data_IF_035217356451
#
_entry.id   IF_035217356451
#
_cell.length_a   1.000
_cell.length_b   1.000
_cell.length_c   1.000
_cell.angle_alpha   90.00
_cell.angle_beta   90.00
_cell.angle_gamma   90.00
#
_symmetry.space_group_name_H-M   'P 1'
#
loop_
_entity.id
_entity.type
_entity.pdbx_description
1 polymer ?
#
# COMPACT_ATOMS: atom_id res chain seq x y z
N UNK A 1 11.27 -1.06 -7.99
CA UNK A 1 10.71 -2.62 -7.03
C UNK A 1 10.50 -3.74 -7.87
N UNK A 2 11.23 -4.83 -7.35
CA UNK A 2 11.17 -6.10 -8.32
C UNK A 2 10.69 -6.81 -7.17
N UNK A 3 9.06 -7.11 -7.86
CA UNK A 3 8.56 -8.95 -6.88
C UNK A 3 9.24 -9.88 -7.60
N UNK A 4 9.32 -10.64 -6.36
CA UNK A 4 9.73 -11.99 -6.92
C UNK A 4 8.80 -12.84 -6.83
N UNK A 5 8.65 -13.17 -8.26
CA UNK A 5 7.12 -13.92 -8.96
C UNK A 5 6.98 -15.35 -8.02
N UNK A 6 8.48 -15.89 -7.63
CA UNK A 6 8.88 -16.73 -7.15
C UNK A 6 7.87 -17.03 -5.81
N UNK A 7 7.94 -15.60 -4.83
CA UNK A 7 7.36 -15.73 -3.97
C UNK A 7 6.26 -15.35 -3.48
N UNK A 8 5.26 -14.99 -4.66
CA UNK A 8 3.85 -15.28 -5.11
C UNK A 8 3.31 -16.11 -5.07
N UNK A 9 4.10 -17.27 -5.80
CA UNK A 9 3.68 -18.98 -5.45
C UNK A 9 3.92 -19.55 -4.36
N UNK A 10 4.35 -18.87 -3.20
CA UNK A 10 4.60 -19.40 -1.85
C UNK A 10 3.48 -18.69 -1.00
N UNK A 11 3.14 -17.21 -1.05
CA UNK A 11 2.32 -17.09 -0.49
C UNK A 11 1.31 -16.21 -1.45
N UNK A 12 -0.29 -16.33 -1.10
CA UNK A 12 -1.45 -15.98 -1.94
C UNK A 12 -1.33 -14.66 -1.84
N UNK A 13 -0.90 -13.88 -1.30
CA UNK A 13 -0.99 -11.86 -1.40
C UNK A 13 0.71 -11.78 -0.78
N UNK A 14 0.86 -10.83 -1.52
CA UNK A 14 2.01 -10.06 -1.33
C UNK A 14 1.74 -8.58 -1.50
N UNK A 15 1.64 -7.55 -0.37
CA UNK A 15 2.33 -5.96 0.07
C UNK A 15 3.92 -5.71 -0.82
N UNK A 16 4.36 -4.67 -1.89
CA UNK A 16 5.17 -4.94 -2.39
C UNK A 16 6.09 -3.30 -1.53
N UNK A 17 5.44 -3.19 -0.22
CA UNK A 17 6.21 -2.51 0.71
C UNK A 17 5.97 -2.70 2.07
N UNK A 18 6.90 -2.32 3.04
CA UNK A 18 6.54 -3.08 3.95
C UNK A 18 5.58 -2.30 5.48
N UNK A 19 4.52 -1.25 4.59
CA UNK A 19 3.53 -0.77 5.58
C UNK A 19 3.49 0.57 6.01
N UNK A 20 4.99 1.11 5.57
CA UNK A 20 5.10 2.12 5.94
C UNK A 20 4.96 3.32 4.63
N UNK A 21 3.63 4.25 4.14
CA UNK A 21 3.99 4.86 3.11
C UNK A 21 4.40 6.19 3.81
N UNK A 22 4.82 6.90 2.81
CA UNK A 22 5.36 8.47 3.45
C UNK A 22 4.41 9.60 2.50
N UNK A 23 4.02 10.13 3.36
CA UNK A 23 3.62 11.79 2.77
C UNK A 23 4.71 12.34 2.05
N UNK A 24 4.13 12.17 0.25
CA UNK A 24 5.63 13.72 -0.29
C UNK A 24 5.20 15.00 0.54
N UNK A 25 4.45 15.35 1.00
CA UNK A 25 3.59 16.97 0.29
C UNK A 25 5.02 18.07 1.55
N UNK A 26 5.57 17.59 2.02
CA UNK A 26 6.90 18.11 2.42
C UNK A 26 7.69 18.38 1.47
N UNK A 27 8.39 17.68 0.43
CA UNK A 27 9.27 17.50 -0.47
C UNK A 27 8.21 18.60 -2.09
N UNK A 28 9.00 18.98 -3.02
CA UNK A 28 8.32 19.79 -3.71
C UNK A 28 7.93 18.72 -5.25
N UNK A 29 6.77 18.29 -5.46
CA UNK A 29 6.46 17.10 -6.39
C UNK A 29 6.66 17.65 -7.94
N UNK A 30 6.94 18.86 -7.69
CA UNK A 30 7.09 19.19 -9.29
C UNK A 30 8.34 18.63 -8.97
N UNK A 31 9.67 18.83 -8.00
CA UNK A 31 10.79 18.78 -8.70
C UNK A 31 11.06 16.80 -9.27
N UNK A 32 10.49 16.02 -8.27
CA UNK A 32 10.42 14.57 -8.73
C UNK A 32 9.48 14.73 -10.30
N UNK A 33 8.35 15.14 -10.47
CA UNK A 33 7.87 15.42 -11.57
C UNK A 33 8.48 15.77 -12.85
N UNK A 34 9.43 16.85 -12.79
CA UNK A 34 10.88 16.76 -13.44
C UNK A 34 11.61 16.00 -13.72
N UNK A 35 11.97 15.38 -12.74
CA UNK A 35 13.39 14.56 -12.71
C UNK A 35 13.19 12.91 -12.53
N UNK A 36 12.01 12.75 -11.83
CA UNK A 36 11.51 11.29 -12.17
C UNK A 36 12.99 10.41 -11.68
N UNK A 37 13.12 11.14 -10.35
CA UNK A 37 14.18 10.56 -9.69
C UNK A 37 13.96 9.87 -8.33
N UNK A 38 13.82 8.50 -8.19
CA UNK A 38 13.67 8.11 -6.88
C UNK A 38 14.50 7.99 -6.08
N UNK A 39 16.11 8.38 -6.38
CA UNK A 39 16.57 8.87 -5.25
C UNK A 39 16.65 10.02 -4.30
N UNK A 40 16.39 10.79 -5.55
CA UNK A 40 15.58 11.76 -4.64
C UNK A 40 14.71 11.70 -3.30
N UNK A 41 13.96 11.55 -3.64
CA UNK A 41 12.75 10.89 -2.31
C UNK A 41 13.18 9.96 -1.46
N UNK A 42 14.03 9.31 -1.62
CA UNK A 42 15.05 7.99 -0.63
C UNK A 42 15.58 9.38 0.15
N UNK A 43 16.20 10.38 -1.11
CA UNK A 43 17.13 11.30 0.11
C UNK A 43 16.80 12.05 1.04
N UNK A 44 15.45 12.33 0.88
CA UNK A 44 14.81 13.50 1.56
C UNK A 44 13.49 12.33 2.70
N UNK A 45 13.84 11.01 2.79
CA UNK A 45 12.76 10.13 3.45
C UNK A 45 12.05 10.73 5.16
N UNK A 46 13.70 11.32 5.48
CA UNK A 46 13.49 11.56 7.24
C UNK A 46 12.38 12.62 7.33
N UNK A 47 12.39 13.27 5.95
CA UNK A 47 11.56 14.69 6.27
C UNK A 47 10.19 14.23 6.02
N UNK A 48 9.33 13.17 5.74
CA UNK A 48 8.30 12.81 4.90
C UNK A 48 7.40 12.19 6.28
N UNK A 49 6.08 12.48 7.11
CA UNK A 49 5.41 11.96 7.19
C UNK A 49 5.06 10.51 6.85
N UNK A 50 4.88 9.73 8.31
CA UNK A 50 4.56 8.35 7.95
C UNK A 50 3.01 8.61 7.65
N UNK A 51 2.15 8.20 6.63
CA UNK A 51 0.80 8.01 6.63
C UNK A 51 0.26 6.75 6.59
N UNK A 52 -1.09 6.72 7.61
CA UNK A 52 -1.78 5.28 8.51
C UNK A 52 -1.25 4.88 9.27
N UNK A 53 0.04 5.09 9.56
CA UNK A 53 0.67 4.02 11.20
C UNK A 53 0.04 4.82 12.26
N UNK A 54 -0.67 3.84 12.67
CA UNK A 54 -1.33 4.01 14.14
C UNK A 54 -0.24 3.11 15.02
N UNK A 55 0.04 3.62 16.09
CA UNK A 55 1.05 3.21 16.80
C UNK A 55 0.92 1.45 17.86
N UNK A 56 1.71 0.90 17.34
CA UNK A 56 1.18 -0.62 17.75
C UNK A 56 0.79 -1.52 16.59
N UNK A 57 -0.14 -1.08 15.31
CA UNK A 57 -0.65 -1.66 14.75
C UNK A 57 0.25 -1.60 13.24
N UNK A 58 -0.15 -2.77 12.68
CA UNK A 58 0.17 -2.78 11.14
C UNK A 58 -0.18 -1.91 10.30
N UNK A 59 1.05 -0.87 9.65
CA UNK A 59 0.87 0.21 9.02
C UNK A 59 -0.42 -0.30 7.47
N UNK A 60 0.61 0.74 6.99
CA UNK A 60 -0.86 0.89 5.35
C UNK A 60 -0.89 -0.34 4.57
N UNK A 61 -2.25 -1.03 4.39
CA UNK A 61 -2.65 -2.03 3.82
C UNK A 61 -3.41 -1.98 2.60
N UNK A 62 -2.96 -0.71 2.00
CA UNK A 62 -3.49 -0.56 0.67
C UNK A 62 -2.14 0.05 -0.38
N UNK A 63 -2.80 0.65 -1.29
CA UNK A 63 -1.73 1.30 -2.15
C UNK A 63 -1.26 0.79 -3.55
N UNK A 64 -1.17 -0.43 -2.78
CA UNK A 64 -0.31 -1.75 -3.98
C UNK A 64 -0.67 -2.92 -3.54
N UNK A 65 -1.22 -3.64 -4.04
CA UNK A 65 -0.86 -5.42 -3.79
C UNK A 65 -1.24 -6.02 -4.97
N UNK A 66 -0.17 -7.50 -4.51
CA UNK A 66 -0.48 -8.71 -5.77
C UNK A 66 -1.03 -10.00 -4.41
N UNK A 67 -2.14 -10.26 -5.51
CA UNK A 67 -2.83 -11.37 -5.15
C UNK A 67 -2.72 -12.36 -6.14
N UNK A 68 -2.77 -14.01 -5.46
CA UNK A 68 -3.25 -14.84 -7.16
C UNK A 68 -4.50 -14.69 -7.32
N UNK A 69 -4.97 -14.95 -8.85
CA UNK A 69 -6.32 -14.16 -9.17
C UNK A 69 -7.54 -15.38 -8.61
N UNK A 70 -7.07 -16.78 -8.53
CA UNK A 70 -7.92 -17.43 -7.83
C UNK A 70 -8.40 -17.49 -6.92
N UNK A 71 -7.21 -17.07 -5.31
CA UNK A 71 -7.33 -16.57 -4.04
C UNK A 71 -7.84 -15.43 -3.62
N UNK A 72 -8.25 -14.38 -5.01
CA UNK A 72 -8.68 -12.93 -5.07
C UNK A 72 -10.34 -13.63 -4.86
N UNK A 73 -10.48 -14.05 -6.31
CA UNK A 73 -11.85 -14.54 -6.62
C UNK A 73 -13.24 -15.68 -5.32
N UNK A 74 -11.74 -16.29 -4.81
CA UNK A 74 -12.29 -17.43 -3.91
C UNK A 74 -12.67 -16.64 -2.52
N UNK A 75 -12.09 -15.45 -2.16
CA UNK A 75 -12.41 -14.47 -1.07
C UNK A 75 -13.18 -13.87 -1.04
N UNK A 76 -13.72 -13.77 -2.55
CA UNK A 76 -14.71 -13.06 -2.35
C UNK A 76 -14.67 -11.14 -3.03
N UNK A 77 -13.73 -11.63 -3.37
CA UNK A 77 -12.72 -10.15 -4.30
C UNK A 77 -13.05 -9.02 -3.39
N UNK A 78 -13.58 -7.71 -3.31
CA UNK A 78 -13.69 -6.85 -2.54
C UNK A 78 -15.11 -6.74 -2.30
N UNK A 79 -15.21 -6.15 -1.05
CA UNK A 79 -16.84 -5.83 -0.16
C UNK A 79 -17.39 -4.83 -0.86
N UNK A 80 -17.89 -4.48 -1.75
CA UNK A 80 -18.92 -3.63 -2.31
C UNK A 80 -19.83 -2.55 -1.42
N UNK A 81 -20.01 -3.32 -0.35
CA UNK A 81 -20.55 -2.39 0.79
C UNK A 81 -19.81 -1.06 1.39
N UNK A 82 -18.81 -1.39 0.94
CA UNK A 82 -18.30 0.09 1.31
C UNK A 82 -18.37 0.99 0.46
N UNK A 83 -18.37 2.36 1.25
CA UNK A 83 -18.92 3.70 0.21
C UNK A 83 -17.56 4.70 0.72
N UNK A 84 -17.17 5.30 -0.30
CA UNK A 84 -16.20 6.52 -0.22
C UNK A 84 -14.65 5.62 0.22
N UNK A 85 -13.99 6.38 1.14
CA UNK A 85 -12.40 5.81 1.22
C UNK A 85 -12.52 5.74 2.61
N UNK A 86 -11.57 4.89 2.74
CA UNK A 86 -11.22 4.28 4.17
C UNK A 86 -11.39 2.25 4.40
N UNK A 87 -12.01 2.14 5.25
CA UNK A 87 -11.43 0.60 6.03
C UNK A 87 -11.79 -0.46 5.02
N UNK A 88 -11.87 0.04 3.96
CA UNK A 88 -11.97 -1.22 2.76
C UNK A 88 -10.71 -2.43 3.16
N UNK A 89 -9.59 -1.78 2.42
CA UNK A 89 -8.47 -2.34 2.40
C UNK A 89 -7.66 -3.16 3.92
N UNK A 90 -7.92 -2.55 5.20
CA UNK A 90 -8.25 -3.18 6.15
C UNK A 90 -9.27 -4.36 6.22
N UNK A 91 -10.08 -4.51 5.73
CA UNK A 91 -11.38 -5.91 5.36
C UNK A 91 -10.95 -6.31 5.11
N UNK A 92 -10.18 -6.39 3.57
CA UNK A 92 -10.02 -7.16 2.89
C UNK A 92 -8.96 -7.94 3.43
N UNK A 93 -7.64 -7.16 4.07
CA UNK A 93 -6.68 -7.70 4.71
C UNK A 93 -6.99 -8.85 5.71
N UNK A 94 -7.86 -8.70 6.77
CA UNK A 94 -8.26 -9.34 7.63
C UNK A 94 -8.99 -10.38 7.35
N UNK A 95 -10.44 -10.14 6.38
CA UNK A 95 -10.70 -11.47 5.28
C UNK A 95 -9.42 -12.64 5.09
N UNK A 96 -8.41 -12.48 4.40
CA UNK A 96 -7.90 -12.97 3.85
C UNK A 96 -7.03 -13.89 4.88
N UNK A 97 -6.70 -13.26 5.83
CA UNK A 97 -6.08 -13.90 7.08
C UNK A 97 -6.89 -14.71 7.75
N UNK A 98 -8.46 -14.55 7.52
CA UNK A 98 -9.38 -15.69 7.77
C UNK A 98 -9.67 -16.71 7.25
N UNK A 99 -8.95 -16.64 6.03
CA UNK A 99 -8.92 -17.40 4.75
C UNK A 99 -7.48 -18.18 5.17
N UNK A 100 -6.51 -17.75 5.76
CA UNK A 100 -5.76 -18.83 6.01
C UNK A 100 -4.66 -18.62 5.46
N UNK A 101 -4.79 -17.15 4.67
CA UNK A 101 -4.01 -17.01 3.39
C UNK A 101 -2.82 -16.29 4.17
N UNK A 102 -1.11 -16.89 3.64
CA UNK A 102 -0.79 -16.63 3.68
C UNK A 102 -0.33 -15.01 3.31
N UNK A 103 0.71 -13.89 3.62
CA UNK A 103 0.55 -12.60 3.55
C UNK A 103 2.27 -12.29 3.45
N UNK A 104 2.96 -11.83 2.38
CA UNK A 104 4.09 -11.68 2.33
C UNK A 104 4.44 -9.55 2.44
N UNK A 105 5.31 -9.39 2.62
CA UNK A 105 5.40 -7.85 2.78
C UNK A 105 6.78 -7.79 2.23
N UNK A 106 7.71 -7.20 1.16
CA UNK A 106 8.65 -6.87 0.63
C UNK A 106 9.28 -5.19 1.95
N UNK A 107 10.54 -5.70 1.52
CA UNK A 107 10.90 -4.00 2.50
C UNK A 107 10.91 -3.64 1.72
N UNK A 108 11.07 -1.88 2.46
CA UNK A 108 11.13 -0.43 1.59
C UNK A 108 9.70 -0.21 1.88
N UNK A 109 9.75 1.15 1.88
CA UNK A 109 8.51 2.02 1.82
C UNK A 109 7.95 2.23 0.20
N UNK A 110 6.41 2.88 0.62
CA UNK A 110 5.85 3.64 -0.01
C UNK A 110 5.66 5.04 -0.73
N UNK A 111 5.81 5.35 -1.16
CA UNK A 111 6.01 6.82 -1.41
C UNK A 111 4.84 7.69 -2.46
N UNK A 112 4.07 8.18 -1.17
CA UNK A 112 2.84 8.79 -1.91
C UNK A 112 2.77 9.85 -2.71
N UNK A 113 2.72 10.52 -3.66
CA UNK A 113 2.69 11.37 -3.95
C UNK A 113 1.52 12.61 -3.90
N UNK A 114 1.63 13.24 -3.12
CA UNK A 114 0.86 14.21 -2.78
C UNK A 114 -0.40 14.70 -3.92
N UNK A 115 -1.10 14.85 -3.92
CA UNK A 115 -2.50 15.21 -4.46
C UNK A 115 -4.12 16.16 -4.29
N UNK A 116 -4.44 16.71 -4.90
CA UNK A 116 -5.94 17.31 -4.09
C UNK A 116 -6.80 15.91 -4.53
N UNK A 117 -7.44 16.45 -2.95
CA UNK A 117 -8.51 14.90 -2.90
C UNK A 117 -10.00 15.46 -3.18
N UNK A 118 -10.74 14.79 -3.99
CA UNK A 118 -12.10 14.69 -4.14
C UNK A 118 -12.58 15.05 -3.09
N UNK A 119 -13.58 16.15 -2.87
CA UNK A 119 -14.38 16.75 -1.47
C UNK A 119 -15.57 15.34 -1.56
N UNK A 120 -15.89 15.01 -2.68
CA UNK A 120 -17.06 14.04 -1.83
C UNK A 120 -16.02 12.62 -1.61
N UNK A 121 -15.51 12.39 -1.41
CA UNK A 121 -14.82 11.31 -0.82
C UNK A 121 -14.29 11.59 0.41
N UNK A 122 -15.09 10.65 1.32
CA UNK A 122 -15.19 10.55 2.59
C UNK A 122 -14.77 9.49 3.54
#
# INVERSE_FOLDING_TARGET
MRIDLTRSKTYEVAYPYDGNALDTSNILREHYWTHRDIDFLKKHQRKMNSLYMVEGVIGAVGGAIFVQTNKYLQAGMENEDFYGWGLEDGERRYRWLSFGYRIYRSEGCLFHLSHPRDQNRM
#
